data_IF_296394330393
#
_entry.id   IF_296394330393
#
_cell.length_a   1.000
_cell.length_b   1.000
_cell.length_c   1.000
_cell.angle_alpha   90.00
_cell.angle_beta   90.00
_cell.angle_gamma   90.00
#
_symmetry.space_group_name_H-M   'P 1'
#
loop_
_entity.id
_entity.type
_entity.pdbx_description
1 polymer ?
#
# COMPACT_ATOMS: atom_id res chain seq x y z
N UNK A 1 -43.22 32.28 51.67
CA UNK A 1 -43.27 31.17 50.53
C UNK A 1 -42.60 31.50 49.39
N UNK A 2 -41.59 30.74 48.87
CA UNK A 2 -40.39 30.30 48.26
C UNK A 2 -40.43 31.29 47.12
N UNK A 3 -38.93 32.20 46.68
CA UNK A 3 -38.40 32.69 45.46
C UNK A 3 -37.97 31.18 44.64
N UNK A 4 -38.66 31.42 43.30
CA UNK A 4 -37.71 30.62 41.96
C UNK A 4 -36.25 31.24 41.35
N UNK A 5 -35.67 30.87 41.82
CA UNK A 5 -34.42 31.30 40.83
C UNK A 5 -33.84 30.18 40.27
N UNK A 6 -34.19 30.58 38.34
CA UNK A 6 -33.96 29.23 37.42
C UNK A 6 -32.47 29.71 37.15
N UNK A 7 -31.95 28.40 37.62
CA UNK A 7 -30.20 28.39 37.24
C UNK A 7 -30.94 27.67 35.48
N UNK A 8 -29.98 28.54 34.49
CA UNK A 8 -29.76 27.66 33.54
C UNK A 8 -28.45 26.94 33.38
N UNK A 9 -28.77 25.63 33.85
CA UNK A 9 -28.08 24.68 33.21
C UNK A 9 -27.17 24.81 31.65
N UNK A 10 -25.76 25.32 31.73
CA UNK A 10 -24.58 25.26 30.81
C UNK A 10 -24.91 23.63 30.05
N UNK A 11 -25.16 24.02 28.93
CA UNK A 11 -24.74 22.41 27.64
C UNK A 11 -23.66 22.70 27.81
N UNK A 12 -22.83 21.95 28.27
CA UNK A 12 -21.58 21.18 28.23
C UNK A 12 -21.34 20.76 27.12
N UNK A 13 -20.46 21.44 26.03
CA UNK A 13 -19.93 21.33 25.03
C UNK A 13 -18.81 19.96 24.90
N UNK A 14 -19.08 18.87 24.63
CA UNK A 14 -18.24 17.74 24.62
C UNK A 14 -17.69 17.72 23.43
N UNK A 15 -15.93 18.24 24.49
CA UNK A 15 -14.82 18.60 23.85
C UNK A 15 -14.01 17.22 23.20
N UNK A 16 -14.44 17.76 21.65
CA UNK A 16 -13.66 16.51 21.00
C UNK A 16 -12.75 16.32 21.38
N UNK A 17 -11.97 14.28 21.29
CA UNK A 17 -11.06 13.87 21.96
C UNK A 17 -9.86 14.30 20.96
N UNK A 18 -8.64 15.28 21.74
CA UNK A 18 -7.55 15.77 21.01
C UNK A 18 -7.31 14.48 20.01
N UNK A 19 -7.30 15.01 18.76
CA UNK A 19 -6.30 14.17 17.73
C UNK A 19 -4.84 13.74 18.07
N UNK A 20 -4.95 12.39 17.82
CA UNK A 20 -3.14 11.91 18.11
C UNK A 20 -2.48 13.02 16.86
N UNK A 21 -0.76 12.62 17.32
CA UNK A 21 -0.03 13.27 16.57
C UNK A 21 -0.13 12.65 15.07
N UNK A 22 -0.03 11.51 14.87
CA UNK A 22 -0.47 10.37 13.61
C UNK A 22 -1.62 10.79 12.85
N UNK A 23 -2.93 11.35 13.84
CA UNK A 23 -3.73 11.56 13.17
C UNK A 23 -4.01 12.74 13.00
N UNK A 24 -3.48 13.64 13.35
CA UNK A 24 -3.13 15.60 12.75
C UNK A 24 -2.43 15.40 11.18
N UNK A 25 -1.47 14.69 11.65
CA UNK A 25 -0.30 14.87 10.36
C UNK A 25 -0.92 14.31 9.04
N UNK A 26 -1.56 13.20 9.15
CA UNK A 26 -2.00 12.34 8.08
C UNK A 26 -3.32 13.32 7.60
N UNK A 27 -3.95 13.92 8.48
CA UNK A 27 -5.30 14.71 8.53
C UNK A 27 -4.85 15.90 7.52
N UNK A 28 -3.60 16.25 7.38
CA UNK A 28 -3.04 17.62 7.03
C UNK A 28 -2.57 17.76 5.57
N UNK A 29 -2.19 15.88 5.54
CA UNK A 29 -1.77 15.75 3.98
C UNK A 29 -2.75 15.24 2.95
N UNK A 30 -2.03 16.36 1.42
CA UNK A 30 -3.20 16.35 0.77
C UNK A 30 -3.29 14.91 -0.20
N UNK A 31 -4.56 14.01 -0.78
CA UNK A 31 -4.45 13.07 -1.35
C UNK A 31 -3.42 13.25 -2.65
N UNK A 32 -2.80 11.50 -2.90
CA UNK A 32 -2.27 11.72 -3.87
C UNK A 32 -2.26 10.42 -4.67
N UNK A 33 -1.38 9.98 -5.80
CA UNK A 33 -1.16 8.82 -6.36
C UNK A 33 -0.24 8.65 -6.48
N UNK A 34 -0.09 6.83 -6.40
CA UNK A 34 1.20 6.05 -6.41
C UNK A 34 0.57 5.26 -7.97
N UNK A 35 2.01 5.31 -8.59
CA UNK A 35 1.54 4.79 -10.06
C UNK A 35 2.17 3.76 -9.99
N UNK A 36 1.60 2.44 -10.49
CA UNK A 36 2.27 1.31 -10.90
C UNK A 36 3.23 1.40 -11.56
N UNK A 37 4.64 0.92 -11.66
CA UNK A 37 5.89 1.03 -12.64
C UNK A 37 6.12 -0.37 -13.15
N UNK A 38 6.26 -1.74 -12.04
CA UNK A 38 6.99 -2.76 -12.25
C UNK A 38 6.36 -3.90 -11.62
N UNK A 39 6.00 -5.16 -12.28
CA UNK A 39 6.22 -6.49 -11.30
C UNK A 39 7.73 -6.77 -11.47
N UNK A 40 8.09 -7.27 -10.03
CA UNK A 40 9.23 -8.08 -10.01
C UNK A 40 9.29 -8.72 -9.38
N UNK A 41 10.30 -9.94 -9.16
CA UNK A 41 10.66 -10.92 -8.27
C UNK A 41 11.52 -10.16 -6.99
N UNK A 42 11.37 -9.95 -5.97
CA UNK A 42 11.95 -9.51 -4.62
C UNK A 42 12.93 -10.69 -3.96
N UNK A 43 13.48 -10.37 -2.66
CA UNK A 43 14.13 -11.04 -1.91
C UNK A 43 13.56 -11.91 -1.70
N UNK A 44 13.56 -13.44 -1.69
CA UNK A 44 13.15 -14.37 -1.12
C UNK A 44 11.82 -15.00 -2.16
N UNK A 45 11.90 -14.51 -3.27
CA UNK A 45 11.29 -14.96 -4.29
C UNK A 45 10.00 -14.41 -4.18
N UNK A 46 9.47 -13.20 -3.42
CA UNK A 46 8.31 -12.62 -3.19
C UNK A 46 7.83 -11.56 -4.46
N UNK A 47 6.75 -12.08 -5.69
CA UNK A 47 6.04 -11.42 -5.95
C UNK A 47 5.72 -9.90 -5.79
N UNK A 48 6.17 -9.01 -6.44
CA UNK A 48 5.94 -7.54 -5.95
C UNK A 48 4.79 -6.50 -7.15
N UNK A 49 4.28 -5.92 -6.77
CA UNK A 49 3.51 -4.60 -7.66
C UNK A 49 5.00 -3.66 -7.08
N UNK A 50 5.65 -2.85 -8.05
CA UNK A 50 6.53 -2.02 -7.18
C UNK A 50 5.79 -0.23 -7.88
N UNK A 51 5.81 0.60 -7.20
CA UNK A 51 5.06 1.77 -8.00
C UNK A 51 6.20 2.52 -7.92
N UNK A 52 6.12 4.04 -9.37
CA UNK A 52 7.44 4.74 -9.13
C UNK A 52 8.18 5.67 -8.31
N UNK A 53 7.87 5.31 -7.09
CA UNK A 53 8.01 6.24 -5.33
C UNK A 53 7.39 6.66 -4.92
N UNK A 54 7.42 7.50 -3.90
CA UNK A 54 6.19 7.69 -3.05
C UNK A 54 5.68 9.25 -3.58
N UNK A 55 5.02 9.85 -3.89
CA UNK A 55 4.72 11.72 -3.97
C UNK A 55 5.09 12.28 -3.06
N UNK A 56 5.38 13.11 -3.82
CA UNK A 56 5.75 14.57 -2.61
C UNK A 56 4.77 14.80 -1.26
N UNK A 57 3.32 14.59 -1.54
CA UNK A 57 2.75 14.56 -0.46
C UNK A 57 3.11 13.36 0.84
N UNK A 58 3.41 12.18 0.14
CA UNK A 58 3.69 10.87 0.92
C UNK A 58 4.91 10.83 1.74
N UNK A 59 6.17 11.46 0.95
CA UNK A 59 7.33 11.79 1.62
C UNK A 59 7.27 13.09 2.55
N UNK A 60 6.61 13.86 2.24
CA UNK A 60 6.48 14.86 3.55
C UNK A 60 5.95 14.31 4.44
N UNK A 61 5.02 13.55 4.99
CA UNK A 61 4.22 12.72 5.48
C UNK A 61 5.30 11.84 6.31
N UNK A 62 6.25 11.20 5.55
CA UNK A 62 6.75 10.47 5.64
C UNK A 62 7.92 10.93 6.80
N UNK A 63 8.19 12.16 6.42
CA UNK A 63 9.08 12.57 7.25
C UNK A 63 8.63 13.84 8.47
N UNK A 64 8.31 13.65 8.26
CA UNK A 64 6.81 14.49 9.64
C UNK A 64 6.90 13.61 10.58
N UNK A 65 6.38 12.43 10.03
CA UNK A 65 6.31 11.35 10.93
C UNK A 65 7.26 11.02 11.60
N UNK A 66 8.26 10.43 10.87
CA UNK A 66 9.59 10.32 11.09
C UNK A 66 10.33 11.40 12.16
N UNK A 67 10.24 12.57 12.19
CA UNK A 67 10.52 14.38 13.14
C UNK A 67 9.98 14.03 14.26
N UNK A 68 8.97 14.08 14.28
CA UNK A 68 7.61 14.52 15.62
C UNK A 68 6.78 13.67 16.11
N UNK A 69 6.91 12.21 15.63
CA UNK A 69 6.07 11.50 16.50
C UNK A 69 7.21 10.21 17.49
N UNK A 70 7.53 10.85 18.60
CA UNK A 70 8.12 10.07 19.57
C UNK A 70 8.36 8.10 19.50
N UNK A 71 9.37 7.55 19.60
CA UNK A 71 9.20 6.01 20.00
C UNK A 71 9.14 5.07 18.65
N UNK A 72 8.74 5.87 17.81
CA UNK A 72 8.58 4.96 16.04
C UNK A 72 10.08 3.92 15.82
N UNK A 73 10.01 3.08 15.56
CA UNK A 73 11.13 2.29 15.28
C UNK A 73 11.88 2.76 13.94
N UNK A 74 12.87 2.46 14.15
CA UNK A 74 13.60 2.61 12.66
C UNK A 74 13.21 1.87 11.37
N UNK A 75 12.79 2.74 10.50
CA UNK A 75 12.47 2.19 9.18
C UNK A 75 12.94 0.83 8.31
N UNK A 76 12.26 -0.34 8.61
CA UNK A 76 12.94 -1.15 7.96
C UNK A 76 12.55 -1.37 6.37
N UNK A 77 13.56 -1.51 5.68
CA UNK A 77 13.76 -1.61 4.16
C UNK A 77 12.44 -1.48 3.10
N UNK A 78 11.78 -2.40 3.51
CA UNK A 78 10.12 -2.97 2.73
C UNK A 78 8.96 -1.57 2.57
N UNK A 79 9.30 -0.73 3.68
CA UNK A 79 8.83 0.45 3.56
C UNK A 79 9.16 1.86 3.14
N UNK A 80 10.72 1.33 2.94
CA UNK A 80 11.18 3.08 2.36
C UNK A 80 11.04 3.32 1.23
N UNK A 81 10.32 2.37 -0.04
CA UNK A 81 9.85 2.56 -1.07
C UNK A 81 8.48 2.08 -1.04
N UNK A 82 7.42 2.78 -1.57
CA UNK A 82 5.74 2.39 -2.04
C UNK A 82 6.01 0.85 -2.38
N UNK A 83 5.57 -0.11 -2.47
CA UNK A 83 5.49 -1.82 -2.77
C UNK A 83 4.09 -2.54 -2.47
N UNK A 84 3.23 -3.25 -3.03
CA UNK A 84 2.33 -4.60 -2.91
C UNK A 84 2.73 -5.62 -3.14
N UNK A 85 2.82 -6.04 -2.04
CA UNK A 85 3.35 -7.82 -1.97
C UNK A 85 1.85 -8.39 -2.42
N UNK A 86 1.97 -9.19 -3.41
CA UNK A 86 1.10 -9.72 -4.26
C UNK A 86 1.11 -11.52 -3.53
N UNK A 87 2.31 -12.15 -3.66
CA UNK A 87 2.33 -13.29 -3.15
C UNK A 87 3.77 -13.58 -3.07
N UNK A 88 3.68 -15.02 -1.94
CA UNK A 88 5.07 -15.52 -1.57
C UNK A 88 5.12 -17.02 -2.36
N UNK A 89 6.31 -17.25 -2.45
CA UNK A 89 6.67 -18.92 -2.56
C UNK A 89 6.20 -19.69 -1.40
N UNK A 90 5.53 -21.10 -1.93
CA UNK A 90 4.90 -21.88 -1.26
C UNK A 90 6.23 -21.98 0.06
N UNK A 91 5.87 -22.99 1.17
CA UNK A 91 6.93 -23.22 2.33
C UNK A 91 7.28 -24.78 1.70
N UNK A 92 8.52 -24.19 1.49
CA UNK A 92 9.75 -25.25 0.97
C UNK A 92 10.11 -24.94 -0.13
N UNK A 93 9.37 -24.29 -1.18
CA UNK A 93 9.96 -23.94 -2.24
C UNK A 93 10.53 -23.42 -2.32
N UNK A 94 11.92 -23.49 -3.34
CA UNK A 94 13.14 -22.86 -3.81
C UNK A 94 12.51 -22.64 -5.27
N UNK A 95 12.97 -21.36 -5.63
CA UNK A 95 13.06 -20.80 -7.30
C UNK A 95 14.84 -22.16 -7.73
N UNK A 96 14.49 -22.47 -9.12
CA UNK A 96 15.71 -22.43 -9.83
C UNK A 96 16.02 -21.36 -10.75
N UNK A 97 17.46 -21.64 -11.10
CA UNK A 97 17.39 -20.26 -11.86
C UNK A 97 16.73 -19.79 -13.44
N UNK A 98 16.55 -21.70 -13.71
CA UNK A 98 15.22 -20.94 -15.37
C UNK A 98 14.29 -20.84 -14.69
N UNK A 99 13.26 -21.02 -13.11
CA UNK A 99 12.37 -20.62 -12.77
C UNK A 99 12.60 -19.36 -13.18
N UNK A 100 12.96 -18.01 -12.46
CA UNK A 100 13.78 -16.91 -12.08
C UNK A 100 13.66 -16.38 -13.01
N UNK A 101 14.23 -16.36 -14.44
CA UNK A 101 14.69 -15.88 -15.70
C UNK A 101 13.19 -16.36 -16.40
N UNK A 102 12.40 -17.19 -15.68
CA UNK A 102 10.80 -17.29 -16.83
C UNK A 102 9.97 -16.24 -15.63
N UNK A 103 10.21 -15.95 -14.54
CA UNK A 103 9.52 -15.16 -13.82
C UNK A 103 9.69 -13.53 -14.20
N UNK A 104 11.06 -13.45 -14.47
CA UNK A 104 11.61 -12.44 -14.66
C UNK A 104 11.13 -12.09 -16.48
N UNK A 105 10.69 -12.82 -17.09
CA UNK A 105 10.16 -12.56 -18.14
C UNK A 105 8.83 -12.34 -18.09
N UNK A 106 8.20 -12.48 -17.17
CA UNK A 106 7.02 -12.69 -16.92
C UNK A 106 6.60 -11.23 -16.47
N UNK A 107 7.47 -10.92 -15.67
CA UNK A 107 7.72 -9.57 -14.69
C UNK A 107 7.58 -8.47 -15.96
N UNK A 108 8.94 -8.40 -16.73
CA UNK A 108 9.28 -7.43 -17.75
C UNK A 108 7.24 -7.23 -18.79
N UNK A 109 7.63 -8.63 -19.53
CA UNK A 109 6.10 -8.46 -20.17
C UNK A 109 4.94 -7.95 -19.46
N UNK A 110 4.43 -8.14 -18.33
CA UNK A 110 3.67 -7.91 -18.20
C UNK A 110 3.55 -6.56 -17.41
N UNK A 111 4.85 -5.77 -16.55
CA UNK A 111 5.15 -4.50 -16.48
C UNK A 111 4.76 -3.41 -17.88
N UNK A 112 5.18 -4.09 -19.01
CA UNK A 112 4.93 -3.40 -20.47
C UNK A 112 3.51 -3.00 -20.36
N UNK A 113 2.61 -3.58 -19.66
CA UNK A 113 0.86 -3.06 -19.75
C UNK A 113 1.01 -2.01 -18.80
N UNK A 114 1.61 -1.62 -17.95
CA UNK A 114 1.51 -1.05 -16.83
C UNK A 114 1.97 0.76 -18.08
N UNK A 115 0.99 1.44 -17.38
CA UNK A 115 0.96 2.82 -18.47
C UNK A 115 1.22 4.03 -16.87
N UNK A 116 2.38 4.49 -17.12
CA UNK A 116 2.42 5.59 -15.77
C UNK A 116 1.91 6.71 -15.94
N UNK A 117 1.10 7.50 -16.86
CA UNK A 117 -0.20 8.58 -16.73
C UNK A 117 -1.44 8.03 -16.98
N UNK A 118 -1.41 6.72 -16.86
CA UNK A 118 -2.70 6.18 -16.81
C UNK A 118 -3.81 6.23 -15.37
N UNK A 119 -4.37 7.10 -15.15
CA UNK A 119 -4.87 7.49 -14.10
C UNK A 119 -5.70 6.08 -13.65
N UNK A 120 -6.54 5.20 -14.65
CA UNK A 120 -6.95 3.69 -14.58
C UNK A 120 -6.05 2.90 -13.59
N UNK A 121 -4.96 3.28 -13.79
CA UNK A 121 -3.75 2.55 -13.49
C UNK A 121 -3.07 3.04 -11.99
N UNK A 122 -3.61 4.23 -11.89
CA UNK A 122 -3.50 4.85 -10.62
C UNK A 122 -3.79 4.68 -9.03
N UNK A 123 -3.23 4.31 -8.47
CA UNK A 123 -3.89 4.03 -6.72
C UNK A 123 -4.31 5.22 -6.22
N UNK A 124 -5.17 6.00 -6.16
CA UNK A 124 -5.51 7.02 -5.39
C UNK A 124 -5.56 6.47 -3.59
N UNK A 125 -4.44 7.83 -2.93
CA UNK A 125 -4.17 7.24 -1.59
C UNK A 125 -5.08 8.85 -1.26
N UNK A 126 -5.53 8.62 -0.69
CA UNK A 126 -7.17 9.82 -0.05
C UNK A 126 -6.75 9.14 1.62
N UNK A 127 -6.98 7.89 1.98
CA UNK A 127 -7.29 7.94 3.49
C UNK A 127 -5.55 6.72 3.71
N UNK A 128 -5.39 6.75 4.95
CA UNK A 128 -4.37 6.13 5.34
C UNK A 128 -4.80 5.03 6.50
N UNK A 129 -4.82 3.78 6.68
CA UNK A 129 -5.26 3.33 7.63
C UNK A 129 -3.94 2.05 8.88
N UNK A 130 -4.58 3.11 10.19
CA UNK A 130 -3.38 1.93 11.50
C UNK A 130 -3.99 1.16 11.54
N UNK A 131 -3.07 -0.56 11.26
CA UNK A 131 -4.04 -1.37 11.66
C UNK A 131 -2.69 -2.25 12.68
N UNK A 132 -3.76 -2.93 13.64
CA UNK A 132 -3.26 -3.87 14.23
C UNK A 132 -3.18 -5.17 13.72
N UNK A 133 -2.24 -6.33 13.78
CA UNK A 133 -2.42 -7.42 12.91
C UNK A 133 -1.68 -8.76 13.57
N UNK A 134 -2.02 -9.68 12.98
CA UNK A 134 -1.97 -11.03 13.36
C UNK A 134 -1.06 -11.68 12.10
N UNK A 135 -1.08 -11.29 11.27
CA UNK A 135 0.13 -11.72 10.34
C UNK A 135 0.61 -10.80 9.21
N UNK A 136 1.72 -11.09 8.71
CA UNK A 136 2.17 -9.87 7.80
C UNK A 136 1.59 -9.22 6.48
N UNK A 137 0.74 -10.60 6.24
CA UNK A 137 0.28 -9.77 4.48
C UNK A 137 -1.21 -9.31 4.92
N UNK A 138 -1.25 -9.01 6.44
CA UNK A 138 -2.79 -8.20 6.59
C UNK A 138 -3.84 -8.82 6.64
N UNK A 139 -4.28 -10.02 5.91
CA UNK A 139 -5.24 -11.11 5.79
C UNK A 139 -5.99 -11.35 7.06
N UNK A 140 -5.47 -10.90 8.58
CA UNK A 140 -5.87 -11.29 9.66
C UNK A 140 -5.80 -9.81 10.77
N UNK A 141 -6.48 -8.93 10.56
CA UNK A 141 -6.47 -7.86 11.16
C UNK A 141 -7.03 -7.34 12.37
N UNK A 142 -6.82 -7.29 13.54
CA UNK A 142 -7.64 -7.22 14.73
C UNK A 142 -8.15 -5.87 14.86
N UNK A 143 -7.69 -4.39 14.64
CA UNK A 143 -8.17 -3.30 14.98
C UNK A 143 -7.77 -2.36 13.99
N UNK A 144 -8.80 -1.38 12.75
CA UNK A 144 -7.87 -0.83 12.12
C UNK A 144 -8.91 0.53 12.32
N UNK A 145 -8.00 1.76 12.17
CA UNK A 145 -8.43 2.98 12.75
C UNK A 145 -7.70 3.73 11.19
N UNK A 146 -8.67 4.24 10.60
CA UNK A 146 -8.71 4.91 9.13
C UNK A 146 -8.58 6.48 9.49
N UNK A 147 -7.70 7.22 8.72
CA UNK A 147 -7.55 8.53 8.84
C UNK A 147 -7.99 8.94 7.00
N UNK A 148 -8.65 9.84 7.40
CA UNK A 148 -8.60 10.93 5.88
C UNK A 148 -7.68 11.77 5.86
N UNK A 149 -7.17 11.90 4.71
CA UNK A 149 -6.29 12.54 4.08
C UNK A 149 -7.09 14.04 4.16
N UNK A 150 -6.43 15.08 3.58
CA UNK A 150 -7.27 16.08 3.81
C UNK A 150 -8.23 16.68 2.87
N UNK A 151 -9.19 16.59 3.48
CA UNK A 151 -10.82 16.33 2.90
C UNK A 151 -11.29 17.77 2.02
N UNK A 152 -11.42 17.53 0.95
CA UNK A 152 -11.74 18.82 -0.33
C UNK A 152 -10.45 20.04 -0.54
N UNK A 153 -9.49 19.01 -0.40
CA UNK A 153 -8.44 19.84 -0.82
C UNK A 153 -7.60 19.66 -2.42
N UNK A 154 -7.35 20.13 -3.71
CA UNK A 154 -6.76 19.48 -4.44
C UNK A 154 -5.83 17.98 -4.54
N UNK A 155 -6.24 17.01 -5.14
CA UNK A 155 -5.54 16.17 -5.68
C UNK A 155 -4.07 16.39 -6.23
N UNK A 156 -2.89 16.21 -4.89
CA UNK A 156 -1.72 16.36 -5.62
C UNK A 156 -1.25 15.25 -6.91
N UNK A 157 -1.40 15.55 -8.12
CA UNK A 157 -0.79 14.58 -9.15
C UNK A 157 0.28 14.62 -9.48
N UNK A 158 1.21 15.35 -8.75
CA UNK A 158 3.16 15.44 -8.94
C UNK A 158 3.41 14.27 -8.88
N UNK A 159 4.43 13.83 -9.91
CA UNK A 159 4.82 12.65 -9.68
C UNK A 159 6.24 12.28 -9.34
N UNK A 160 6.50 11.30 -7.81
CA UNK A 160 7.92 11.45 -7.09
C UNK A 160 8.99 12.29 -8.05
N UNK A 161 9.82 12.72 -6.81
CA UNK A 161 10.47 13.24 -7.21
C UNK A 161 11.81 12.31 -7.89
N UNK A 162 12.62 13.15 -8.98
CA UNK A 162 13.75 12.14 -9.66
C UNK A 162 14.57 11.49 -8.95
N UNK A 163 14.98 11.86 -7.70
CA UNK A 163 16.10 11.14 -6.83
C UNK A 163 15.11 9.83 -6.15
N UNK A 164 13.53 10.00 -5.95
CA UNK A 164 13.18 8.96 -5.45
C UNK A 164 12.71 7.83 -6.46
N UNK A 165 12.33 8.35 -7.18
CA UNK A 165 12.08 7.71 -8.90
C UNK A 165 13.60 6.55 -9.27
N UNK A 166 14.52 7.46 -8.95
CA UNK A 166 15.62 6.60 -9.49
C UNK A 166 16.06 5.68 -8.17
N UNK A 167 15.94 5.93 -6.85
CA UNK A 167 16.16 4.70 -5.93
C UNK A 167 15.01 3.97 -6.33
N UNK A 168 13.96 4.13 -6.50
CA UNK A 168 13.05 2.87 -6.50
C UNK A 168 13.31 2.31 -8.01
N UNK A 169 13.51 3.09 -8.71
CA UNK A 169 14.30 2.03 -10.64
C UNK A 169 15.51 1.10 -9.75
N UNK A 170 16.34 1.62 -9.26
CA UNK A 170 17.82 1.30 -8.58
C UNK A 170 17.29 0.04 -7.76
N UNK A 171 16.03 -0.17 -7.06
CA UNK A 171 16.07 -1.30 -6.52
C UNK A 171 15.20 -2.42 -7.21
N UNK A 172 14.26 -1.74 -8.26
CA UNK A 172 14.17 -2.78 -9.09
C UNK A 172 14.67 -3.27 -9.87
N UNK A 173 15.63 -3.09 -10.79
CA UNK A 173 17.06 -3.16 -10.94
C UNK A 173 17.90 -4.19 -10.90
N UNK A 174 17.77 -4.48 -9.44
CA UNK A 174 18.44 -5.04 -8.56
C UNK A 174 18.31 -6.92 -9.24
N UNK A 175 17.12 -6.67 -9.75
CA UNK A 175 16.80 -8.62 -10.24
C UNK A 175 17.25 -8.52 -11.59
N UNK A 176 17.97 -7.86 -12.40
CA UNK A 176 18.22 -8.17 -13.15
C UNK A 176 20.12 -8.64 -13.38
N UNK A 177 20.12 -8.11 -12.27
CA UNK A 177 21.37 -8.77 -12.08
C UNK A 177 21.94 -10.13 -12.34
N UNK A 178 23.05 -10.83 -12.67
CA UNK A 178 23.03 -12.26 -13.10
C UNK A 178 23.52 -12.83 -11.48
N UNK A 179 23.68 -12.25 -10.48
CA UNK A 179 24.04 -12.80 -8.99
C UNK A 179 22.43 -12.59 -8.35
N UNK A 180 21.25 -12.26 -8.77
CA UNK A 180 20.49 -11.87 -8.40
C UNK A 180 19.58 -12.98 -7.88
N UNK A 181 20.07 -14.31 -8.15
CA UNK A 181 19.08 -15.67 -8.33
C UNK A 181 19.48 -15.98 -6.63
N UNK A 182 20.48 -15.86 -6.09
CA UNK A 182 21.21 -15.95 -4.57
C UNK A 182 20.09 -15.15 -3.46
N UNK A 183 19.47 -13.96 -3.53
CA UNK A 183 18.61 -13.28 -3.08
C UNK A 183 17.06 -13.55 -3.61
N UNK A 184 17.09 -13.89 -4.54
CA UNK A 184 15.46 -14.67 -4.85
C UNK A 184 15.83 -15.78 -4.39
N UNK A 185 16.50 -16.78 -3.99
CA UNK A 185 16.01 -18.59 -3.74
C UNK A 185 16.40 -18.42 -2.89
N UNK A 186 16.98 -17.32 -1.75
CA UNK A 186 17.06 -17.52 -0.27
C UNK A 186 16.43 -18.13 0.85
N UNK A 187 16.09 -18.96 1.43
CA UNK A 187 15.14 -19.61 2.32
C UNK A 187 15.05 -17.80 3.33
N UNK A 188 13.79 -18.05 3.27
CA UNK A 188 13.33 -16.71 4.37
C UNK A 188 11.27 -16.20 4.40
N UNK A 189 11.22 -15.22 3.16
CA UNK A 189 9.97 -14.73 3.20
C UNK A 189 8.93 -15.63 2.39
N UNK A 190 8.78 -17.19 2.62
CA UNK A 190 7.75 -17.87 2.48
C UNK A 190 6.36 -17.92 2.89
N UNK A 191 5.50 -18.62 2.19
CA UNK A 191 4.26 -18.49 3.04
C UNK A 191 3.85 -18.52 4.49
N UNK A 192 4.30 -19.51 5.25
CA UNK A 192 4.19 -19.02 6.67
C UNK A 192 4.92 -18.19 7.51
N UNK A 193 6.14 -17.14 6.44
CA UNK A 193 6.60 -15.97 6.76
C UNK A 193 5.52 -14.95 7.21
N UNK A 194 4.38 -14.99 6.50
CA UNK A 194 3.55 -13.95 5.84
C UNK A 194 2.11 -14.84 6.57
N UNK A 195 1.72 -15.31 6.32
CA UNK A 195 0.76 -15.95 7.49
C UNK A 195 0.47 -16.83 8.63
N UNK A 196 1.58 -16.97 9.08
CA UNK A 196 1.95 -17.43 10.73
C UNK A 196 1.49 -16.71 11.97
N UNK A 197 1.35 -16.68 12.96
CA UNK A 197 0.80 -15.25 13.99
C UNK A 197 1.94 -14.83 14.20
N UNK A 198 1.82 -13.18 14.12
CA UNK A 198 2.81 -12.04 14.08
C UNK A 198 2.20 -10.77 14.65
N UNK A 199 2.28 -10.28 15.60
CA UNK A 199 1.82 -9.19 16.16
C UNK A 199 2.60 -7.93 15.51
N UNK A 200 1.53 -6.78 15.35
CA UNK A 200 2.47 -5.78 14.96
C UNK A 200 1.74 -4.39 14.90
N UNK A 201 1.93 -3.62 14.24
CA UNK A 201 1.12 -1.84 13.90
C UNK A 201 2.05 -1.54 12.74
N UNK A 202 1.15 -0.81 11.92
CA UNK A 202 1.26 -0.64 10.77
C UNK A 202 0.66 0.55 10.30
N UNK A 203 1.03 1.43 9.20
CA UNK A 203 0.62 2.61 8.75
C UNK A 203 0.59 2.40 7.64
N UNK A 204 -0.88 2.05 6.41
CA UNK A 204 -1.08 1.66 5.35
C UNK A 204 -1.92 2.49 4.76
N UNK A 205 -2.01 2.51 3.06
CA UNK A 205 -2.83 2.32 2.20
C UNK A 205 -3.56 1.61 1.83
N UNK A 206 -4.81 0.85 1.58
CA UNK A 206 -5.28 -0.50 1.28
C UNK A 206 -5.34 -0.45 0.13
N UNK A 207 -5.24 -1.01 -1.18
CA UNK A 207 -5.31 -0.89 -2.13
C UNK A 207 -7.02 -1.32 -2.85
N UNK A 208 -7.78 -0.27 -2.78
CA UNK A 208 -9.16 -0.12 -2.13
C UNK A 208 -10.28 -0.68 -3.78
N UNK A 209 -9.54 -0.79 -4.73
CA UNK A 209 -9.84 -1.33 -5.97
C UNK A 209 -10.03 -2.71 -5.80
N UNK A 210 -9.51 -3.20 -5.31
CA UNK A 210 -9.25 -4.86 -4.79
C UNK A 210 -10.87 -5.20 -3.28
N UNK A 211 -10.83 -3.94 -2.98
CA UNK A 211 -11.72 -3.68 -1.41
C UNK A 211 -12.78 -3.37 -2.07
N UNK A 212 -12.92 -2.81 -3.25
CA UNK A 212 -14.32 -2.96 -3.47
C UNK A 212 -14.99 -3.73 -4.31
N UNK A 213 -15.76 -4.44 -3.37
CA UNK A 213 -16.76 -5.18 -3.76
C UNK A 213 -17.83 -4.63 -4.95
N UNK A 214 -18.36 -5.09 -6.26
CA UNK A 214 -19.39 -4.60 -7.02
C UNK A 214 -20.39 -3.20 -6.06
N UNK A 215 -19.77 -1.79 -6.08
CA UNK A 215 -20.77 -0.72 -5.88
C UNK A 215 -20.68 0.14 -5.02
N UNK A 216 -18.75 0.42 -4.71
CA UNK A 216 -18.78 2.09 -4.09
C UNK A 216 -18.42 2.52 -5.13
N UNK A 217 -19.65 3.63 -5.26
CA UNK A 217 -19.43 4.52 -6.35
C UNK A 217 -18.62 5.48 -5.05
N UNK A 218 -18.14 6.37 -5.91
CA UNK A 218 -17.62 7.75 -5.54
C UNK A 218 -18.11 8.88 -5.22
N UNK A 219 -19.03 9.86 -4.30
CA UNK A 219 -20.15 10.37 -4.19
C UNK A 219 -20.25 11.15 -5.58
N UNK A 220 -21.66 10.78 -6.35
CA UNK A 220 -21.27 11.36 -7.12
C UNK A 220 -21.16 12.69 -7.76
N UNK A 221 -20.62 13.06 -8.33
CA UNK A 221 -20.28 14.71 -9.07
C UNK A 221 -21.74 15.49 -8.45
N UNK A 222 -22.04 16.64 -8.47
CA UNK A 222 -22.56 17.35 -8.49
C UNK A 222 -22.89 17.95 -10.00
N UNK A 223 -24.45 18.15 -10.13
CA UNK A 223 -24.70 18.34 -11.84
C UNK A 223 -23.54 19.10 -12.52
N UNK A 224 -22.75 18.29 -13.73
CA UNK A 224 -22.09 19.76 -14.23
C UNK A 224 -20.52 19.00 -14.26
N UNK A 225 -19.92 18.23 -13.37
CA UNK A 225 -18.52 17.96 -13.68
C UNK A 225 -18.60 17.00 -14.46
N UNK A 226 -17.32 16.57 -15.00
CA UNK A 226 -16.67 15.92 -15.98
C UNK A 226 -17.09 14.28 -15.03
N UNK A 227 -17.00 13.35 -16.09
CA UNK A 227 -16.77 12.03 -15.40
C UNK A 227 -16.42 12.25 -13.94
N UNK A 228 -16.53 10.92 -12.64
CA UNK A 228 -15.55 10.76 -12.04
C UNK A 228 -14.30 9.85 -12.46
N UNK A 229 -13.28 10.10 -12.34
CA UNK A 229 -11.67 9.99 -12.66
C UNK A 229 -12.03 8.30 -12.20
N UNK A 230 -12.09 6.96 -12.53
CA UNK A 230 -12.27 6.02 -11.68
C UNK A 230 -10.64 5.40 -11.49
N UNK A 231 -10.06 6.07 -10.54
CA UNK A 231 -8.68 5.49 -10.16
C UNK A 231 -8.23 4.08 -9.83
N UNK A 232 -7.28 3.28 -10.41
CA UNK A 232 -7.05 2.00 -10.01
C UNK A 232 -8.09 1.09 -10.62
N UNK A 233 -9.23 1.35 -11.73
CA UNK A 233 -10.33 0.32 -12.03
C UNK A 233 -9.62 -0.83 -12.95
N UNK A 234 -8.62 -0.64 -13.67
CA UNK A 234 -7.65 -1.62 -14.24
C UNK A 234 -6.93 -2.27 -13.78
N UNK A 235 -6.35 -2.02 -12.14
CA UNK A 235 -5.74 -2.92 -11.64
C UNK A 235 -5.79 -4.40 -10.83
N UNK A 236 -7.25 -4.19 -10.59
CA UNK A 236 -7.62 -5.85 -10.65
C UNK A 236 -7.36 -6.96 -11.65
N UNK A 237 -7.63 -6.00 -12.49
CA UNK A 237 -7.70 -7.05 -14.08
C UNK A 237 -6.40 -7.23 -14.31
N UNK A 238 -5.37 -6.36 -14.64
CA UNK A 238 -4.04 -6.62 -14.55
C UNK A 238 -3.52 -7.10 -13.98
N UNK A 239 -3.32 -7.16 -12.50
CA UNK A 239 -2.91 -8.37 -11.44
C UNK A 239 -3.25 -9.69 -11.51
N UNK A 240 -5.02 -9.50 -11.62
CA UNK A 240 -5.55 -10.92 -12.30
C UNK A 240 -4.46 -11.44 -13.19
N UNK A 241 -4.47 -10.95 -14.70
CA UNK A 241 -3.88 -11.83 -15.64
C UNK A 241 -2.45 -11.71 -15.43
N UNK A 242 -1.64 -11.03 -15.03
CA UNK A 242 -0.18 -11.30 -13.81
C UNK A 242 -0.13 -12.58 -13.57
N UNK A 243 -1.14 -12.84 -12.52
CA UNK A 243 -1.18 -14.10 -11.46
C UNK A 243 -1.82 -14.89 -12.00
N UNK A 244 -2.34 -14.91 -12.99
CA UNK A 244 -3.10 -16.67 -13.99
C UNK A 244 -2.19 -16.92 -14.93
N UNK A 245 -1.29 -15.85 -14.99
CA UNK A 245 0.22 -16.06 -15.85
C UNK A 245 1.06 -16.81 -15.26
N UNK A 246 1.78 -16.52 -14.15
CA UNK A 246 2.22 -17.26 -13.13
C UNK A 246 1.82 -18.06 -13.18
N UNK A 247 0.37 -18.57 -12.56
CA UNK A 247 0.24 -19.92 -12.22
C UNK A 247 0.29 -21.22 -13.45
N UNK A 248 0.02 -20.69 -14.62
CA UNK A 248 -0.19 -21.47 -15.75
C UNK A 248 1.54 -22.05 -16.40
N UNK A 249 2.17 -20.82 -15.97
CA UNK A 249 3.82 -21.00 -16.09
C UNK A 249 4.43 -21.92 -15.42
N UNK A 250 4.32 -21.51 -13.83
CA UNK A 250 5.10 -22.26 -12.51
C UNK A 250 3.95 -22.41 -11.78
N UNK A 251 2.90 -23.68 -12.21
CA UNK A 251 2.02 -24.13 -11.56
C UNK A 251 2.10 -24.28 -9.99
N UNK A 252 1.54 -23.87 -9.33
CA UNK A 252 1.66 -25.00 -7.44
C UNK A 252 2.79 -23.91 -6.95
N UNK A 253 3.78 -22.95 -7.46
CA UNK A 253 4.98 -22.67 -6.83
C UNK A 253 4.64 -21.37 -6.12
N UNK A 254 3.54 -20.53 -6.11
CA UNK A 254 3.37 -18.90 -5.25
C UNK A 254 1.74 -19.58 -4.20
N UNK A 255 1.90 -18.98 -3.12
CA UNK A 255 0.67 -18.65 -2.75
C UNK A 255 0.17 -16.98 -2.82
N UNK A 256 -1.02 -17.11 -3.56
CA UNK A 256 -1.26 -15.36 -3.46
C UNK A 256 -2.18 -15.25 -2.21
N UNK A 257 -1.50 -13.79 -1.92
CA UNK A 257 -2.48 -13.08 -0.43
C UNK A 257 -3.51 -12.38 -0.98
N UNK A 258 -5.13 -12.50 -0.65
CA UNK A 258 -5.87 -12.80 -0.74
C UNK A 258 -5.90 -10.54 -0.82
N UNK A 259 -7.32 -10.39 -1.83
CA UNK A 259 -7.49 -9.04 -2.87
C UNK A 259 -7.42 -8.22 -1.83
N UNK A 260 -8.40 -8.57 -0.73
CA UNK A 260 -8.73 -7.50 0.35
C UNK A 260 -7.84 -7.22 1.24
N UNK A 261 -7.03 -7.68 0.81
CA UNK A 261 -5.63 -7.42 1.99
C UNK A 261 -4.43 -6.67 1.38
N UNK A 262 -4.56 -6.66 0.04
CA UNK A 262 -3.49 -5.77 -0.69
C UNK A 262 -3.51 -4.83 -0.24
N UNK A 263 -1.96 -4.01 -0.04
CA UNK A 263 -2.04 -2.70 0.45
C UNK A 263 -0.56 -2.32 -0.12
N UNK A 264 0.30 -1.08 0.45
CA UNK A 264 0.72 -0.32 0.26
C UNK A 264 1.28 0.21 1.85
N UNK A 265 2.62 -0.53 1.89
CA UNK A 265 2.74 0.47 3.76
C UNK A 265 3.21 1.50 3.32
N UNK A 266 2.72 2.88 4.56
CA UNK A 266 3.40 3.66 4.33
C UNK A 266 4.85 3.82 5.10
N UNK A 267 4.00 3.01 6.74
CA UNK A 267 5.50 3.35 8.00
C UNK A 267 5.17 2.37 8.80
N UNK A 268 5.75 1.23 9.03
CA UNK A 268 5.50 0.71 10.18
C UNK A 268 5.44 1.29 11.83
N UNK A 269 4.81 1.20 12.46
CA UNK A 269 4.46 1.61 13.42
C UNK A 269 4.80 0.83 15.09
N UNK A 270 4.87 -0.38 14.98
CA UNK A 270 5.42 -1.39 15.87
C UNK A 270 5.52 -2.43 15.62
N UNK A 271 7.14 -2.92 15.76
CA UNK A 271 7.12 -4.08 15.47
C UNK A 271 8.53 -5.16 15.44
#
# INVERSE_FOLDING_TARGET
>A
MSTFAGVHEGAEVAALPAKSQIEYLISQTSPSLLRPMAFFVSWNGVLTLAYSGFPPALMYLKQSLNDTVEGLPAEYSGSKWPKTSLGALHDKARLTPEQLDRLNAICREESAKLVQDSDEQAVLVDKLTVVFYQCRCLERRMLEHTIMMRNGQPLDARPPDPSEQERVRGVVSEADSPDYWFLASKDGSRESHYRNSYLGVTLVHDLEAFRRGKGRQLAQPALGAAQPVNFGSALPGIIQAFRSRVDLELPGLYCWFRDDSLHSTVRSLMG
#
